data_IF_912047790050
#
_entry.id   IF_912047790050
#
_cell.length_a   1.000
_cell.length_b   1.000
_cell.length_c   1.000
_cell.angle_alpha   90.00
_cell.angle_beta   90.00
_cell.angle_gamma   90.00
#
_symmetry.space_group_name_H-M   'P 1'
#
loop_
_entity.id
_entity.type
_entity.pdbx_description
1 polymer ?
#
# COMPACT_ATOMS: atom_id res chain seq x y z
N UNK A 1 70.92 -12.69 6.90
CA UNK A 1 69.31 -12.93 6.88
C UNK A 1 68.60 -12.63 8.13
N UNK A 2 67.95 -11.30 8.44
CA UNK A 2 67.50 -10.87 9.28
C UNK A 2 66.20 -11.39 9.65
N UNK A 3 65.72 -12.52 10.56
CA UNK A 3 64.79 -12.94 10.74
C UNK A 3 63.99 -11.55 11.66
N UNK A 4 63.29 -10.39 10.99
CA UNK A 4 62.65 -9.83 12.00
C UNK A 4 61.28 -10.27 12.30
N UNK A 5 61.01 -10.82 13.60
CA UNK A 5 59.92 -11.90 14.08
C UNK A 5 58.58 -10.54 14.42
N UNK A 6 57.31 -10.90 13.96
CA UNK A 6 56.20 -9.96 14.60
C UNK A 6 55.93 -9.97 15.78
N UNK A 7 56.43 -8.66 16.06
CA UNK A 7 55.90 -7.54 17.29
C UNK A 7 54.09 -8.21 18.23
N UNK A 8 54.19 -8.18 19.20
CA UNK A 8 52.98 -8.87 19.62
C UNK A 8 52.04 -7.09 19.69
N UNK A 9 52.62 -6.07 19.47
CA UNK A 9 51.81 -4.92 19.54
C UNK A 9 51.41 -4.81 17.93
N UNK A 10 52.33 -5.41 16.91
CA UNK A 10 51.47 -5.35 15.56
C UNK A 10 50.54 -5.98 15.24
N UNK A 11 50.19 -7.46 16.03
CA UNK A 11 49.55 -8.29 16.07
C UNK A 11 47.96 -7.90 16.84
N UNK A 12 47.94 -6.90 17.57
CA UNK A 12 47.25 -6.31 18.96
C UNK A 12 46.56 -5.46 17.70
N UNK A 13 46.89 -4.41 17.33
CA UNK A 13 46.80 -3.54 16.22
C UNK A 13 46.03 -4.02 14.76
N UNK A 14 46.71 -5.22 14.30
CA UNK A 14 45.87 -5.12 13.40
C UNK A 14 44.87 -5.83 13.43
N UNK A 15 44.45 -6.94 14.57
CA UNK A 15 43.11 -7.49 14.84
C UNK A 15 42.21 -6.33 15.51
N UNK A 16 42.80 -5.20 16.06
CA UNK A 16 41.95 -3.93 16.61
C UNK A 16 41.29 -2.88 15.25
N UNK A 17 41.97 -3.01 14.24
CA UNK A 17 41.51 -2.48 13.44
C UNK A 17 40.80 -3.21 12.35
N UNK A 18 40.94 -4.91 12.23
CA UNK A 18 39.90 -5.36 11.53
C UNK A 18 39.01 -5.69 12.43
N UNK A 19 38.69 -5.67 13.59
CA UNK A 19 37.65 -5.15 14.82
C UNK A 19 36.43 -4.10 14.50
N UNK A 20 37.06 -3.37 14.03
CA UNK A 20 36.44 -2.00 14.12
C UNK A 20 36.04 -1.87 12.47
N UNK A 21 36.97 -2.88 11.71
CA UNK A 21 36.29 -2.67 10.44
C UNK A 21 35.19 -3.61 10.08
N UNK A 22 34.90 -5.04 10.83
CA UNK A 22 34.06 -5.89 10.86
C UNK A 22 32.80 -4.60 11.23
N UNK A 23 32.90 -3.86 12.47
CA UNK A 23 31.73 -3.17 13.22
C UNK A 23 31.03 -2.43 12.28
N UNK A 24 31.78 -1.82 11.57
CA UNK A 24 31.24 -0.86 10.60
C UNK A 24 30.20 -1.37 9.37
N UNK A 25 30.48 -2.73 9.37
CA UNK A 25 30.34 -3.39 8.21
C UNK A 25 28.82 -3.77 8.17
N UNK A 26 29.09 -4.67 9.61
CA UNK A 26 27.84 -5.20 10.61
C UNK A 26 26.55 -4.21 10.46
N UNK A 27 26.83 -2.68 11.28
CA UNK A 27 26.08 -1.87 11.53
C UNK A 27 25.43 -1.58 9.77
N UNK A 28 26.25 -1.62 8.78
CA UNK A 28 25.23 -1.26 7.59
C UNK A 28 24.78 -2.15 7.12
N UNK A 29 25.00 -3.44 7.43
CA UNK A 29 23.96 -4.83 6.92
C UNK A 29 23.03 -4.41 7.83
N UNK A 30 22.61 -4.21 9.16
CA UNK A 30 21.86 -4.24 9.69
C UNK A 30 20.50 -3.02 9.15
N UNK A 31 21.05 -1.89 9.15
CA UNK A 31 20.38 -0.65 8.52
C UNK A 31 19.30 -1.20 7.18
N UNK A 32 20.11 -1.96 6.15
CA UNK A 32 19.67 -2.53 4.93
C UNK A 32 18.40 -3.34 5.34
N UNK A 33 18.62 -4.59 6.42
CA UNK A 33 17.65 -5.74 6.29
C UNK A 33 16.40 -4.74 6.77
N UNK A 34 16.75 -3.34 7.63
CA UNK A 34 15.66 -2.87 8.18
C UNK A 34 14.73 -2.05 7.18
N UNK A 35 15.30 -2.01 6.02
CA UNK A 35 15.07 -1.14 4.79
C UNK A 35 14.05 -1.94 4.11
N UNK A 36 14.52 -3.31 3.91
CA UNK A 36 13.56 -4.16 3.18
C UNK A 36 12.56 -5.04 4.02
N UNK A 37 12.49 -4.76 4.98
CA UNK A 37 11.40 -4.77 5.80
C UNK A 37 10.16 -3.88 5.59
N UNK A 38 10.69 -3.07 5.72
CA UNK A 38 9.23 -1.77 5.07
C UNK A 38 9.45 -1.58 4.26
N UNK A 39 9.97 -1.91 3.08
CA UNK A 39 9.26 -2.33 1.51
C UNK A 39 8.56 -3.21 1.16
N UNK A 40 8.41 -4.36 1.72
CA UNK A 40 7.85 -5.31 1.81
C UNK A 40 6.65 -5.28 2.50
N UNK A 41 6.37 -4.75 3.57
CA UNK A 41 4.85 -4.40 4.19
C UNK A 41 4.56 -3.49 3.37
N UNK A 42 5.34 -2.48 2.60
CA UNK A 42 4.91 -1.67 1.68
C UNK A 42 3.74 -1.83 0.63
N UNK A 43 4.56 -3.22 -0.27
CA UNK A 43 4.11 -3.93 -1.09
C UNK A 43 2.92 -4.74 -0.78
N UNK A 44 3.06 -5.69 -0.11
CA UNK A 44 1.91 -6.32 0.54
C UNK A 44 0.28 -5.35 0.54
N UNK A 45 0.62 -4.08 0.73
CA UNK A 45 -0.40 -3.43 1.05
C UNK A 45 -1.35 -2.72 -0.21
N UNK A 46 0.18 -2.34 -1.46
CA UNK A 46 -0.06 -2.06 -2.55
C UNK A 46 -0.93 -3.26 -3.21
N UNK A 47 -0.13 -4.48 -2.75
CA UNK A 47 -1.05 -6.16 -3.74
C UNK A 47 -2.20 -5.54 -2.90
N UNK A 48 -3.05 -5.39 -1.84
CA UNK A 48 -4.25 -6.16 -0.84
C UNK A 48 -5.15 -4.80 -1.36
N UNK A 49 -4.55 -3.49 -2.01
CA UNK A 49 -5.47 -2.33 -3.01
C UNK A 49 -5.76 -2.69 -4.12
N UNK A 50 -4.60 -3.46 -5.02
CA UNK A 50 -4.97 -3.62 -6.16
C UNK A 50 -5.58 -5.02 -6.56
N UNK A 51 -5.80 -6.12 -5.37
CA UNK A 51 -7.23 -6.92 -6.04
C UNK A 51 -8.79 -6.63 -5.63
N UNK A 52 -8.28 -5.38 -4.21
CA UNK A 52 -9.74 -5.38 -4.42
C UNK A 52 -10.51 -4.15 -4.98
N UNK A 53 -9.30 -3.11 -6.00
CA UNK A 53 -9.44 -2.59 -6.24
C UNK A 53 -9.71 -3.12 -7.98
N UNK A 54 -9.07 -4.68 -8.28
CA UNK A 54 -9.60 -5.60 -9.49
C UNK A 54 -10.87 -5.78 -9.33
N UNK A 55 -11.46 -6.49 -8.10
CA UNK A 55 -12.39 -6.97 -7.27
C UNK A 55 -13.83 -6.18 -8.54
N UNK A 56 -13.44 -4.69 -7.62
CA UNK A 56 -14.48 -3.56 -8.41
C UNK A 56 -14.61 -3.79 -9.54
N UNK A 57 -13.86 -3.76 -10.17
CA UNK A 57 -14.27 -4.20 -12.39
C UNK A 57 -14.61 -4.62 -12.35
N UNK A 58 -14.81 -6.00 -11.91
CA UNK A 58 -16.21 -7.06 -11.93
C UNK A 58 -17.37 -6.23 -11.50
N UNK A 59 -17.74 -6.07 -10.90
CA UNK A 59 -18.44 -5.01 -10.63
C UNK A 59 -19.32 -4.02 -11.49
N UNK A 60 -20.67 -4.09 -12.29
CA UNK A 60 -20.95 -3.32 -13.40
C UNK A 60 -21.23 -2.03 -13.13
N UNK A 61 -21.98 -1.76 -12.31
CA UNK A 61 -22.56 -1.01 -11.83
C UNK A 61 -22.42 0.10 -10.31
N UNK A 62 -21.64 0.28 -10.01
CA UNK A 62 -21.64 1.30 -8.41
C UNK A 62 -22.21 1.98 -8.03
N UNK A 63 -23.33 1.78 -6.88
CA UNK A 63 -24.25 3.11 -6.69
C UNK A 63 -23.43 4.34 -5.99
N UNK A 64 -23.39 5.20 -6.33
CA UNK A 64 -22.82 6.54 -5.79
C UNK A 64 -23.40 7.20 -4.34
N UNK A 65 -22.16 7.65 -3.33
CA UNK A 65 -22.87 7.80 -2.14
C UNK A 65 -23.14 6.04 -1.21
N UNK A 66 -22.50 5.13 -2.02
CA UNK A 66 -22.58 3.91 -0.77
C UNK A 66 -21.40 3.58 -0.32
N UNK A 67 -21.36 3.05 0.45
CA UNK A 67 -19.96 2.51 1.52
C UNK A 67 -20.41 1.12 1.78
N UNK A 68 -18.78 0.39 1.05
CA UNK A 68 -18.31 -1.15 2.32
C UNK A 68 -17.23 -1.22 2.75
N UNK A 69 -16.74 -2.32 3.93
CA UNK A 69 -16.14 -2.27 4.87
C UNK A 69 -15.80 -3.75 5.07
N UNK A 70 -14.49 -4.24 5.10
CA UNK A 70 -14.07 -5.63 5.66
C UNK A 70 -12.84 -5.77 6.33
N UNK A 71 -12.56 -6.65 6.48
CA UNK A 71 -10.82 -6.88 7.00
C UNK A 71 -10.05 -7.99 6.43
N UNK A 72 -9.13 -7.85 5.90
CA UNK A 72 -8.18 -8.72 5.06
C UNK A 72 -7.73 -9.80 6.34
N UNK A 73 -7.17 -11.22 5.66
CA UNK A 73 -6.86 -11.99 6.62
C UNK A 73 -5.66 -11.45 7.23
N UNK A 74 -4.63 -10.48 7.18
CA UNK A 74 -3.34 -9.79 8.19
C UNK A 74 -4.07 -9.30 8.60
N UNK A 75 -5.17 -8.99 8.96
CA UNK A 75 -5.90 -7.71 9.86
C UNK A 75 -6.09 -6.40 9.40
N UNK A 76 -5.78 -6.28 8.25
CA UNK A 76 -5.66 -4.69 7.46
C UNK A 76 -7.32 -4.54 7.63
N UNK A 77 -7.69 -3.67 8.07
CA UNK A 77 -9.58 -3.28 7.52
C UNK A 77 -9.05 -2.07 6.32
N UNK A 78 -10.22 -2.82 5.61
CA UNK A 78 -10.29 -1.93 4.58
C UNK A 78 -11.61 -0.95 4.68
N UNK A 79 -12.03 0.55 4.06
CA UNK A 79 -12.99 0.85 4.12
C UNK A 79 -13.26 1.48 2.56
N UNK A 80 -14.51 1.06 1.52
CA UNK A 80 -14.53 1.81 0.20
C UNK A 80 -15.37 2.65 0.68
N UNK A 81 -15.81 4.02 -0.12
CA UNK A 81 -16.67 4.75 -0.42
C UNK A 81 -16.45 5.21 -2.16
N UNK A 82 -18.12 5.11 -2.44
CA UNK A 82 -18.56 6.17 -3.59
C UNK A 82 -19.06 7.23 -3.41
N UNK A 83 -18.49 8.04 -4.19
CA UNK A 83 -19.39 9.69 -4.76
C UNK A 83 -19.49 9.45 -5.89
N UNK A 84 -20.27 10.90 -6.06
CA UNK A 84 -20.03 11.79 -7.27
C UNK A 84 -18.96 12.66 -7.37
N UNK A 85 -18.21 12.52 -8.91
CA UNK A 85 -17.28 13.03 -9.15
C UNK A 85 -17.98 14.29 -10.01
N UNK A 86 -18.02 15.71 -9.47
CA UNK A 86 -18.32 16.70 -10.84
C UNK A 86 -17.03 17.29 -10.89
N UNK A 87 -16.43 17.25 -12.27
CA UNK A 87 -15.10 17.79 -12.80
C UNK A 87 -15.30 19.57 -12.52
N UNK A 88 -14.21 19.99 -12.08
CA UNK A 88 -14.76 21.68 -12.25
C UNK A 88 -14.98 22.40 -13.41
N UNK A 89 -14.56 21.59 -14.53
CA UNK A 89 -15.34 22.11 -15.68
C UNK A 89 -16.43 22.36 -16.41
N UNK A 90 -16.95 22.87 -16.89
CA UNK A 90 -18.37 23.61 -16.72
C UNK A 90 -18.58 22.94 -18.46
N UNK A 91 -17.64 22.40 -19.19
CA UNK A 91 -18.35 22.09 -20.20
C UNK A 91 -18.13 20.82 -20.70
N UNK A 92 -18.17 19.77 -19.50
CA UNK A 92 -18.43 18.50 -19.99
C UNK A 92 -19.77 18.02 -19.75
N UNK A 93 -20.81 18.50 -19.20
CA UNK A 93 -22.26 18.33 -18.69
C UNK A 93 -23.01 18.97 -19.60
N UNK A 94 -22.20 18.88 -20.86
CA UNK A 94 -23.36 19.49 -22.36
C UNK A 94 -23.52 18.35 -22.95
N UNK A 95 -22.42 17.10 -22.87
CA UNK A 95 -22.85 15.75 -24.27
C UNK A 95 -23.10 15.08 -23.42
N UNK A 96 -22.91 14.34 -22.26
CA UNK A 96 -23.71 12.97 -21.93
C UNK A 96 -23.37 12.27 -20.81
N UNK A 97 -24.68 12.31 -20.13
CA UNK A 97 -25.20 12.02 -18.97
C UNK A 97 -24.44 10.96 -18.23
N UNK A 98 -22.72 10.86 -18.58
CA UNK A 98 -22.10 9.58 -17.84
C UNK A 98 -21.61 10.82 -16.38
N UNK A 99 -22.15 9.89 -15.57
CA UNK A 99 -21.67 10.19 -13.97
C UNK A 99 -20.24 9.73 -13.96
N UNK A 100 -19.16 10.38 -13.50
CA UNK A 100 -18.19 9.69 -12.83
C UNK A 100 -18.24 9.69 -11.71
N UNK A 101 -17.63 8.81 -11.17
CA UNK A 101 -18.00 7.92 -9.98
C UNK A 101 -16.55 7.65 -9.00
N UNK A 102 -16.80 8.97 -8.15
CA UNK A 102 -14.96 8.53 -7.28
C UNK A 102 -15.07 7.37 -6.65
N UNK A 103 -14.41 6.64 -6.15
CA UNK A 103 -13.96 5.30 -5.68
C UNK A 103 -12.86 5.69 -4.54
N UNK A 104 -12.83 5.89 -3.40
CA UNK A 104 -11.94 6.12 -2.28
C UNK A 104 -12.37 4.46 -1.58
N UNK A 105 -10.82 4.27 -1.90
CA UNK A 105 -10.56 2.81 -1.06
C UNK A 105 -9.39 3.11 0.33
N UNK A 106 -10.08 3.23 1.31
CA UNK A 106 -9.20 3.50 3.10
C UNK A 106 -8.81 2.05 3.26
N UNK A 107 -7.50 1.82 3.14
CA UNK A 107 -6.73 0.72 3.97
C UNK A 107 -6.20 1.29 5.77
N UNK A 108 -6.18 0.64 6.89
CA UNK A 108 -6.07 1.23 7.85
C UNK A 108 -5.29 -0.38 8.73
N UNK A 109 -4.33 -0.10 9.32
CA UNK A 109 -3.63 -0.97 10.00
C UNK A 109 -3.00 -0.61 10.87
N UNK A 110 -2.01 -1.76 12.12
CA UNK A 110 -1.19 -1.48 12.85
C UNK A 110 -0.16 -1.19 12.49
N UNK A 111 0.68 -0.33 12.67
CA UNK A 111 2.07 -0.14 11.95
C UNK A 111 3.26 0.00 13.26
N UNK A 112 4.40 0.21 13.10
CA UNK A 112 5.16 0.08 14.35
C UNK A 112 4.89 1.34 15.47
N UNK A 113 4.60 2.41 14.60
CA UNK A 113 4.33 4.01 15.14
C UNK A 113 2.44 4.27 15.45
N UNK A 114 2.01 3.18 15.80
CA UNK A 114 0.74 2.91 16.16
C UNK A 114 -0.26 2.88 14.57
N UNK A 115 -1.11 3.04 14.81
CA UNK A 115 -2.58 2.69 13.39
C UNK A 115 -2.11 3.84 12.33
N UNK A 116 -1.93 3.30 11.48
CA UNK A 116 -1.51 3.43 10.22
C UNK A 116 -2.76 3.65 9.06
N UNK A 117 -2.91 4.50 8.03
CA UNK A 117 -3.89 4.81 6.87
C UNK A 117 -3.50 5.42 5.72
N UNK A 118 -4.14 4.67 4.74
CA UNK A 118 -3.56 5.22 3.53
C UNK A 118 -4.95 5.27 2.74
N UNK A 119 -5.12 6.04 1.45
CA UNK A 119 -6.39 5.87 0.81
C UNK A 119 -5.50 6.05 -0.68
N UNK A 120 -6.00 5.00 -1.72
CA UNK A 120 -6.18 5.09 -2.79
C UNK A 120 -7.76 5.50 -3.87
N UNK A 121 -7.06 6.37 -4.15
CA UNK A 121 -8.80 6.83 -5.37
C UNK A 121 -8.79 6.46 -6.67
N UNK A 122 -9.90 6.05 -7.11
CA UNK A 122 -10.34 5.71 -8.84
C UNK A 122 -11.34 5.97 -9.24
N UNK A 123 -11.53 6.05 -10.07
CA UNK A 123 -12.74 6.54 -11.07
C UNK A 123 -13.09 6.27 -12.26
N UNK A 124 -14.33 5.73 -12.01
CA UNK A 124 -15.29 4.95 -12.98
C UNK A 124 -16.22 5.77 -13.86
N UNK A 125 -16.09 5.61 -15.12
CA UNK A 125 -17.95 5.69 -15.89
C UNK A 125 -18.85 4.96 -15.60
N UNK A 126 -19.81 5.68 -15.39
CA UNK A 126 -21.07 5.28 -15.41
C UNK A 126 -22.30 5.62 -16.16
N UNK A 127 -22.41 4.51 -16.91
CA UNK A 127 -24.04 4.58 -17.55
C UNK A 127 -24.92 5.30 -16.30
N UNK A 128 -25.59 6.64 -16.66
CA UNK A 128 -27.11 6.96 -16.31
C UNK A 128 -28.19 5.54 -16.35
N UNK A 129 -28.34 5.02 -15.59
CA UNK A 129 -29.29 3.46 -16.22
C UNK A 129 -30.47 3.54 -14.63
N UNK A 130 -31.79 4.06 -14.75
CA UNK A 130 -32.16 4.21 -14.01
C UNK A 130 -32.80 2.56 -12.94
N UNK A 131 -32.12 1.76 -13.23
CA UNK A 131 -32.34 0.22 -12.86
C UNK A 131 -31.70 0.16 -11.54
N UNK A 132 -32.77 -0.79 -10.69
CA UNK A 132 -31.84 -0.43 -9.03
C UNK A 132 -30.46 -0.86 -8.99
N UNK A 133 -29.40 -0.27 -8.11
CA UNK A 133 -28.44 -0.93 -8.56
C UNK A 133 -27.62 -1.45 -6.43
N UNK A 134 -27.51 -2.70 -6.63
CA UNK A 134 -27.61 -3.41 -5.14
C UNK A 134 -26.43 -2.85 -4.32
N UNK A 135 -25.99 -2.86 -3.19
CA UNK A 135 -25.62 -2.04 -2.13
C UNK A 135 -23.86 -2.55 -2.73
N UNK A 136 -22.82 -1.99 -2.67
CA UNK A 136 -21.15 -2.29 -2.65
C UNK A 136 -21.20 -3.52 -2.15
N UNK A 137 -21.39 -3.70 -0.94
CA UNK A 137 -21.51 -4.32 0.07
C UNK A 137 -21.89 -6.02 -0.29
N UNK A 138 -22.99 -5.94 -1.04
CA UNK A 138 -23.67 -6.81 -1.11
C UNK A 138 -23.01 -7.44 -2.35
N UNK A 139 -22.57 -6.46 -3.37
CA UNK A 139 -22.41 -7.07 -4.38
C UNK A 139 -20.41 -7.77 -4.53
N UNK A 140 -19.90 -7.26 -3.54
CA UNK A 140 -18.45 -7.60 -3.32
C UNK A 140 -19.01 -8.98 -2.39
N UNK A 141 -19.47 -9.53 -1.14
CA UNK A 141 -19.80 -10.35 -0.62
C UNK A 141 -20.29 -11.49 -1.67
N UNK A 142 -20.89 -10.83 -2.73
CA UNK A 142 -21.24 -11.95 -3.42
C UNK A 142 -19.90 -12.58 -5.03
N UNK A 143 -18.84 -11.56 -4.82
CA UNK A 143 -17.41 -12.12 -5.50
C UNK A 143 -16.82 -13.06 -4.51
N UNK A 144 -17.04 -13.33 -3.17
CA UNK A 144 -16.16 -13.67 -2.48
C UNK A 144 -16.55 -15.04 -2.15
#
# INVERSE_FOLDING_TARGET
MNRRGFSLLEVLIAVTIIGLGFSVVFAGMSGSARSLQRVESADRRVELARLMLAELDLIKRIRPNDSATGVFDDGTRWTLTSSYFIPPIDDLSRRNPAAVIRIDLTLEWMGRAGMQKRTVQSFRYDLVDNSPIPSLQEQLRDLQ
#
